data_IF_132282306090
#
_entry.id   IF_132282306090
#
_cell.length_a   1.000
_cell.length_b   1.000
_cell.length_c   1.000
_cell.angle_alpha   90.00
_cell.angle_beta   90.00
_cell.angle_gamma   90.00
#
_symmetry.space_group_name_H-M   'P 1'
#
loop_
_entity.id
_entity.type
_entity.pdbx_description
1 polymer ?
#
# COMPACT_ATOMS: atom_id res chain seq x y z
N UNK A 1 -17.50 -26.60 4.81
CA UNK A 1 -17.40 -25.92 3.26
C UNK A 1 -16.02 -26.10 2.70
N UNK A 2 -16.88 -26.71 1.60
CA UNK A 2 -15.59 -26.57 0.51
C UNK A 2 -15.71 -26.18 -0.53
N UNK A 3 -14.56 -26.00 -1.84
CA UNK A 3 -14.99 -25.14 -3.07
C UNK A 3 -14.45 -25.76 -4.18
N UNK A 4 -14.47 -26.28 -5.08
CA UNK A 4 -14.08 -26.89 -6.16
C UNK A 4 -13.30 -26.36 -6.92
N UNK A 5 -12.30 -26.16 -7.59
CA UNK A 5 -11.33 -25.77 -8.38
C UNK A 5 -11.83 -25.42 -9.89
N UNK A 6 -12.49 -24.49 -10.18
CA UNK A 6 -12.79 -24.30 -11.62
C UNK A 6 -11.83 -24.51 -12.81
N UNK A 7 -10.03 -24.29 -12.57
CA UNK A 7 -9.06 -24.80 -13.65
C UNK A 7 -8.47 -26.29 -13.34
N UNK A 8 -9.06 -26.95 -12.54
CA UNK A 8 -9.04 -28.46 -12.63
C UNK A 8 -9.45 -29.63 -11.74
N UNK A 9 -10.30 -28.96 -11.03
CA UNK A 9 -11.52 -29.81 -10.77
C UNK A 9 -11.16 -30.27 -9.12
N UNK A 10 -10.11 -30.19 -8.74
CA UNK A 10 -9.34 -30.19 -7.54
C UNK A 10 -10.64 -29.86 -6.44
N UNK A 11 -10.98 -29.95 -5.21
CA UNK A 11 -11.26 -29.91 -3.84
C UNK A 11 -10.42 -29.37 -3.43
N UNK A 12 -10.79 -27.99 -2.63
CA UNK A 12 -10.39 -27.14 -1.70
C UNK A 12 -10.91 -26.92 -0.76
N UNK A 13 -10.67 -25.85 0.57
CA UNK A 13 -10.72 -25.28 1.43
C UNK A 13 -11.76 -23.95 0.85
N UNK A 14 -12.38 -23.83 1.65
CA UNK A 14 -13.09 -22.28 0.94
C UNK A 14 -12.32 -21.18 1.08
N UNK A 15 -11.88 -20.69 2.49
CA UNK A 15 -10.60 -19.81 2.45
C UNK A 15 -9.42 -20.22 1.78
N UNK A 16 -9.06 -21.08 0.64
CA UNK A 16 -8.06 -21.32 0.69
C UNK A 16 -7.87 -19.65 -0.92
N UNK A 17 -6.86 -19.31 -0.60
CA UNK A 17 -6.45 -18.11 -1.93
C UNK A 17 -6.02 -18.92 -3.28
N UNK A 18 -5.65 -19.99 -2.88
CA UNK A 18 -4.84 -21.02 -4.35
C UNK A 18 -5.20 -22.64 -4.44
N UNK A 19 -5.32 -23.17 -5.50
CA UNK A 19 -5.63 -24.35 -5.33
C UNK A 19 -4.27 -25.03 -5.61
N UNK A 20 -4.58 -26.06 -4.46
CA UNK A 20 -3.86 -27.17 -3.75
C UNK A 20 -2.60 -28.08 -4.94
N UNK A 21 -3.72 -28.37 -6.52
CA UNK A 21 -3.96 -28.77 -7.56
C UNK A 21 -2.60 -28.31 -8.18
N UNK A 22 -3.44 -27.01 -9.15
CA UNK A 22 -2.98 -26.36 -10.14
C UNK A 22 -2.31 -25.07 -9.75
N UNK A 23 -2.43 -24.79 -8.35
CA UNK A 23 -1.87 -23.08 -8.27
C UNK A 23 -2.95 -21.91 -8.15
N UNK A 24 -4.24 -22.78 -9.17
CA UNK A 24 -4.84 -21.25 -9.71
C UNK A 24 -5.47 -20.57 -8.65
N UNK A 25 -5.57 -19.33 -8.83
CA UNK A 25 -6.10 -18.14 -7.59
C UNK A 25 -7.56 -18.79 -7.46
N UNK A 26 -8.07 -19.33 -6.41
CA UNK A 26 -9.27 -19.68 -5.83
C UNK A 26 -10.07 -18.30 -5.63
N UNK A 27 -9.88 -16.98 -5.53
CA UNK A 27 -10.86 -16.24 -5.07
C UNK A 27 -11.41 -16.25 -3.31
N UNK A 28 -10.32 -16.18 -2.46
CA UNK A 28 -10.73 -15.83 -1.25
C UNK A 28 -10.21 -14.30 -1.26
N UNK A 29 -11.64 -13.85 -0.59
CA UNK A 29 -11.08 -12.39 -0.20
C UNK A 29 -9.96 -11.42 -0.04
N UNK A 30 -9.60 -10.82 -0.74
CA UNK A 30 -8.28 -9.73 -0.55
C UNK A 30 -9.17 -8.73 0.20
N UNK A 31 -8.43 -8.48 1.38
CA UNK A 31 -9.29 -7.40 2.03
C UNK A 31 -9.00 -6.12 1.01
N UNK A 32 -9.72 -5.10 0.74
CA UNK A 32 -9.63 -4.58 -0.70
C UNK A 32 -8.54 -3.67 -0.65
N UNK A 33 -7.39 -4.00 -1.45
CA UNK A 33 -6.14 -3.39 -1.27
C UNK A 33 -6.31 -2.26 -1.75
N UNK A 34 -6.11 -1.32 -0.51
CA UNK A 34 -6.56 0.32 -0.64
C UNK A 34 -6.02 0.84 -1.76
N UNK A 35 -6.97 1.61 -2.51
CA UNK A 35 -6.67 1.46 -4.16
C UNK A 35 -5.47 3.12 -4.29
N UNK A 36 -4.09 2.48 -4.99
CA UNK A 36 -3.02 3.71 -4.27
C UNK A 36 -3.71 4.52 -5.54
N UNK A 37 -4.19 5.63 -4.68
CA UNK A 37 -4.56 6.74 -5.33
C UNK A 37 -4.12 7.81 -6.04
N UNK A 38 -3.50 7.86 -7.30
CA UNK A 38 -3.17 8.61 -8.39
C UNK A 38 -3.50 10.33 -8.34
N UNK A 39 -2.14 11.31 -7.67
CA UNK A 39 -2.24 12.37 -7.46
C UNK A 39 -3.03 13.13 -8.67
N UNK A 40 -3.99 14.06 -8.76
CA UNK A 40 -4.68 14.28 -9.67
C UNK A 40 -4.01 15.71 -10.40
N UNK A 41 -2.60 16.68 -9.67
CA UNK A 41 -1.80 17.52 -10.32
C UNK A 41 -0.85 16.75 -11.03
N UNK A 42 0.08 15.44 -10.54
CA UNK A 42 1.33 15.04 -11.45
C UNK A 42 1.13 13.48 -11.28
N UNK A 43 -0.01 12.93 -11.21
CA UNK A 43 -0.14 11.33 -11.18
C UNK A 43 0.57 10.22 -10.74
N UNK A 44 1.10 11.01 -9.63
CA UNK A 44 2.46 10.01 -8.90
C UNK A 44 1.18 9.53 -8.14
N UNK A 45 1.35 7.94 -7.63
CA UNK A 45 0.95 7.23 -6.95
C UNK A 45 0.88 7.56 -5.69
N UNK A 46 0.02 7.80 -5.06
CA UNK A 46 0.24 8.24 -3.21
C UNK A 46 -1.04 7.20 -2.65
N UNK A 47 -0.21 7.01 -1.42
CA UNK A 47 -1.08 6.12 -0.19
C UNK A 47 -2.16 6.33 -0.07
N UNK A 48 -3.69 5.56 0.03
CA UNK A 48 -4.63 6.18 0.45
C UNK A 48 -4.57 6.78 1.55
N UNK A 49 -4.06 6.87 2.84
CA UNK A 49 -4.15 7.16 3.64
C UNK A 49 -3.43 8.59 3.79
N UNK A 50 -2.22 9.10 2.35
CA UNK A 50 -1.96 10.40 2.92
C UNK A 50 -2.67 11.54 2.42
N UNK A 51 -2.49 12.54 2.93
CA UNK A 51 -3.54 13.90 2.77
C UNK A 51 -2.76 14.74 1.66
N UNK A 52 -1.35 14.57 1.28
CA UNK A 52 -0.85 15.47 0.97
C UNK A 52 0.26 14.19 -0.05
N UNK A 53 0.34 14.32 -1.68
CA UNK A 53 1.27 14.04 -2.20
C UNK A 53 2.72 14.08 -2.02
N UNK A 54 3.01 12.93 -1.97
CA UNK A 54 4.74 13.15 -1.02
C UNK A 54 5.84 13.85 -2.30
N UNK A 55 5.20 14.38 -3.88
CA UNK A 55 5.92 14.48 -5.37
C UNK A 55 6.01 15.95 -5.19
N UNK A 56 4.45 16.79 -4.94
CA UNK A 56 4.55 17.75 -5.19
C UNK A 56 3.36 18.73 -4.32
N UNK A 57 3.44 18.10 -3.02
CA UNK A 57 2.55 18.95 -2.02
C UNK A 57 1.25 18.80 -2.07
N UNK A 58 0.66 18.30 -3.32
CA UNK A 58 -1.04 18.75 -3.49
C UNK A 58 -1.42 17.76 -2.45
N UNK A 59 -2.64 18.68 -2.15
CA UNK A 59 -3.62 18.16 -1.31
C UNK A 59 -4.46 16.76 -1.74
N UNK A 60 -4.74 15.66 -1.37
CA UNK A 60 -5.29 14.46 -1.69
C UNK A 60 -6.91 14.10 -1.16
N UNK A 61 -7.65 14.36 -1.55
CA UNK A 61 -9.04 14.41 -1.12
C UNK A 61 -9.07 12.98 -0.87
N UNK A 62 -8.81 12.19 0.27
CA UNK A 62 -8.85 11.08 0.94
C UNK A 62 -10.56 10.63 1.18
N UNK A 63 -11.45 9.72 0.72
CA UNK A 63 -12.55 9.84 1.06
C UNK A 63 -13.01 8.68 2.00
N UNK A 64 -12.18 8.75 2.84
CA UNK A 64 -12.01 7.88 4.26
C UNK A 64 -11.96 8.99 5.64
N UNK A 65 -12.49 9.74 6.02
CA UNK A 65 -12.69 10.35 7.08
C UNK A 65 -14.07 10.94 7.62
N UNK A 66 -14.57 10.03 8.34
CA UNK A 66 -15.77 10.00 9.28
C UNK A 66 -16.20 8.95 10.21
N UNK A 67 -15.21 8.55 10.93
CA UNK A 67 -15.01 7.68 12.06
C UNK A 67 -13.64 7.60 12.54
N UNK A 68 -12.79 7.63 13.82
CA UNK A 68 -13.83 8.91 14.61
C UNK A 68 -12.41 9.19 15.46
N UNK A 69 -12.24 10.15 16.05
CA UNK A 69 -13.22 11.17 17.00
C UNK A 69 -12.13 12.46 17.29
N UNK A 70 -13.03 13.65 17.94
CA UNK A 70 -12.01 14.59 18.10
C UNK A 70 -11.20 14.56 19.76
N UNK A 71 -10.84 15.75 20.20
CA UNK A 71 -9.40 15.68 20.93
C UNK A 71 -8.60 15.51 21.33
N UNK A 72 -7.37 15.25 21.89
CA UNK A 72 -6.40 15.58 22.69
C UNK A 72 -4.69 16.21 22.74
N UNK A 73 -4.80 17.61 22.74
CA UNK A 73 -3.60 18.28 23.05
C UNK A 73 -3.48 18.66 24.62
N UNK A 74 -2.41 18.67 24.80
CA UNK A 74 -0.72 18.59 24.43
C UNK A 74 0.11 18.14 25.59
N UNK A 75 1.39 17.84 25.37
CA UNK A 75 2.55 18.05 25.34
C UNK A 75 3.90 16.92 25.30
N UNK A 76 4.94 17.51 24.86
CA UNK A 76 6.66 16.53 24.83
C UNK A 76 6.42 15.58 24.22
N UNK A 77 6.73 14.80 23.12
CA UNK A 77 7.95 15.82 22.49
C UNK A 77 8.36 15.27 20.91
N UNK A 78 8.77 15.71 20.21
CA UNK A 78 9.56 15.82 19.28
C UNK A 78 10.23 14.63 18.68
N UNK A 79 9.03 13.73 18.41
CA UNK A 79 10.33 12.88 17.45
C UNK A 79 11.94 13.00 16.72
N UNK A 80 12.65 12.71 17.58
CA UNK A 80 14.15 13.09 17.47
C UNK A 80 14.09 12.27 15.93
N UNK A 81 13.57 13.43 14.73
CA UNK A 81 14.01 12.93 12.88
C UNK A 81 15.87 12.86 13.00
N UNK A 82 16.11 11.55 12.97
CA UNK A 82 17.50 11.00 12.63
C UNK A 82 17.60 11.83 10.88
N UNK A 83 18.29 12.16 10.20
CA UNK A 83 18.69 12.70 8.84
C UNK A 83 18.29 11.49 8.54
N UNK A 84 17.88 11.82 6.97
CA UNK A 84 18.46 10.25 6.28
C UNK A 84 19.62 9.91 5.92
N UNK A 85 20.00 9.25 5.93
CA UNK A 85 21.58 8.59 4.99
C UNK A 85 21.54 9.72 4.15
N UNK A 86 22.96 10.01 3.71
CA UNK A 86 23.56 10.59 2.81
C UNK A 86 23.42 9.95 1.50
N UNK A 87 23.60 10.14 0.19
CA UNK A 87 23.14 9.67 -0.81
C UNK A 87 24.44 8.87 -0.76
N UNK A 88 24.78 7.78 -1.93
CA UNK A 88 25.53 7.50 -2.44
C UNK A 88 26.65 8.03 -2.98
N UNK A 89 27.88 7.95 -3.08
CA UNK A 89 28.83 8.81 -3.69
C UNK A 89 28.58 8.32 -5.11
N UNK A 90 29.28 9.41 -6.29
CA UNK A 90 28.62 8.98 -7.94
C UNK A 90 29.91 7.79 -8.40
N UNK A 91 29.55 6.95 -9.11
CA UNK A 91 30.70 6.33 -9.92
C UNK A 91 31.91 6.78 -9.98
N UNK A 92 32.92 6.00 -10.27
CA UNK A 92 34.19 6.97 -10.89
C UNK A 92 33.84 7.10 -12.26
N UNK A 93 34.69 7.46 -12.32
CA UNK A 93 34.74 8.21 -14.10
C UNK A 93 35.36 7.06 -15.05
N UNK A 94 35.01 6.53 -15.95
CA UNK A 94 35.72 5.68 -16.59
C UNK A 94 37.16 5.62 -17.08
N UNK A 95 37.74 4.43 -17.01
CA UNK A 95 39.51 5.18 -17.57
C UNK A 95 39.29 5.78 -18.84
N UNK A 96 40.87 6.57 -19.61
CA UNK A 96 41.29 6.70 -20.61
C UNK A 96 41.09 5.45 -21.64
#
# INVERSE_FOLDING_TARGET
>A
MTRTCSACGLENRDEAKFCKGCGSQLGGVTPAVPAEQRCPQCGHASRPAVKFCAKCGTRLVIAADESAELPTIPLAAPPSASPPPPPPPPPPPPPP
#
